data_IF_215985036134
#
_entry.id   IF_215985036134
#
_cell.length_a   1.000
_cell.length_b   1.000
_cell.length_c   1.000
_cell.angle_alpha   90.00
_cell.angle_beta   90.00
_cell.angle_gamma   90.00
#
_symmetry.space_group_name_H-M   'P 1'
#
loop_
_entity.id
_entity.type
_entity.pdbx_description
1 polymer ?
#
# COMPACT_ATOMS: atom_id res chain seq x y z
N UNK A 1 -53.68 -27.03 1.73
CA UNK A 1 -53.02 -26.21 0.25
C UNK A 1 -52.04 -25.03 1.07
N UNK A 2 -52.60 -24.10 1.99
CA UNK A 2 -52.05 -23.15 1.78
C UNK A 2 -50.46 -23.09 2.83
N UNK A 3 -50.21 -24.79 3.73
CA UNK A 3 -49.03 -24.59 4.08
C UNK A 3 -48.08 -25.47 3.72
N UNK A 4 -48.19 -25.76 2.31
CA UNK A 4 -47.07 -25.77 1.45
C UNK A 4 -47.06 -25.06 0.61
N UNK A 5 -47.54 -24.12 0.29
CA UNK A 5 -47.18 -23.24 -0.60
C UNK A 5 -46.35 -21.82 0.52
N UNK A 6 -46.91 -21.79 1.77
CA UNK A 6 -45.77 -20.75 2.25
C UNK A 6 -44.69 -21.45 2.89
N UNK A 7 -44.21 -23.15 2.79
CA UNK A 7 -43.37 -23.38 3.17
C UNK A 7 -42.38 -22.89 1.78
N UNK A 8 -42.92 -23.15 0.29
CA UNK A 8 -41.97 -23.26 -0.50
C UNK A 8 -41.92 -21.39 -0.74
N UNK A 9 -42.58 -20.30 -0.52
CA UNK A 9 -42.34 -19.13 -0.71
C UNK A 9 -41.31 -18.71 0.27
N UNK A 10 -41.07 -19.52 1.85
CA UNK A 10 -40.14 -19.26 2.27
C UNK A 10 -39.13 -19.74 2.15
N UNK A 11 -38.63 -20.78 1.29
CA UNK A 11 -37.51 -21.44 0.42
C UNK A 11 -36.85 -20.61 -0.30
N UNK A 12 -37.73 -20.36 -1.31
CA UNK A 12 -37.52 -18.80 -2.38
C UNK A 12 -37.16 -17.90 -1.72
N UNK A 13 -37.46 -17.40 -0.67
CA UNK A 13 -37.15 -16.29 -0.06
C UNK A 13 -35.30 -16.37 0.73
N UNK A 14 -35.37 -18.08 1.16
CA UNK A 14 -33.96 -18.08 2.04
C UNK A 14 -33.15 -18.10 0.89
N UNK A 15 -33.35 -18.70 -0.12
CA UNK A 15 -32.80 -18.80 -1.65
C UNK A 15 -32.58 -17.44 -2.02
N UNK A 16 -33.06 -16.34 -1.87
CA UNK A 16 -32.74 -14.83 -2.17
C UNK A 16 -32.29 -14.19 -2.00
N UNK A 17 -32.15 -14.37 -0.25
CA UNK A 17 -30.98 -14.07 0.60
C UNK A 17 -29.63 -14.01 0.34
N UNK A 18 -29.48 -15.74 0.01
CA UNK A 18 -28.25 -15.89 -0.33
C UNK A 18 -27.60 -15.62 -1.18
N UNK A 19 -28.74 -15.31 -2.46
CA UNK A 19 -27.92 -14.46 -3.50
C UNK A 19 -27.49 -13.08 -3.65
N UNK A 20 -28.19 -12.20 -2.62
CA UNK A 20 -27.39 -11.21 -1.63
C UNK A 20 -26.34 -10.95 -1.59
N UNK A 21 -26.00 -12.16 -0.85
CA UNK A 21 -24.63 -12.29 -0.28
C UNK A 21 -22.99 -11.75 -1.44
N UNK A 22 -24.03 -12.37 -2.74
CA UNK A 22 -22.54 -12.27 -3.53
C UNK A 22 -22.05 -10.65 -4.17
N UNK A 23 -22.46 -9.88 -3.68
CA UNK A 23 -22.04 -8.40 -3.93
C UNK A 23 -20.80 -8.11 -2.93
N UNK A 24 -20.48 -8.40 -2.05
CA UNK A 24 -19.22 -8.06 -1.27
C UNK A 24 -18.15 -8.27 -2.27
N UNK A 25 -17.53 -7.46 -2.86
CA UNK A 25 -16.32 -6.95 -3.44
C UNK A 25 -15.38 -6.46 -2.36
N UNK A 26 -14.80 -7.54 -2.09
CA UNK A 26 -13.32 -7.16 -0.93
C UNK A 26 -12.38 -6.43 -1.96
N UNK A 27 -12.41 -5.16 -1.49
CA UNK A 27 -10.96 -4.52 -2.11
C UNK A 27 -9.63 -5.13 -1.77
N UNK A 28 -9.37 -6.21 -2.77
CA UNK A 28 -8.20 -6.98 -1.87
C UNK A 28 -6.98 -6.22 -2.00
N UNK A 29 -6.53 -4.91 -2.45
CA UNK A 29 -5.32 -4.13 -2.56
C UNK A 29 -5.79 -2.97 -2.63
N UNK A 30 -5.43 -2.01 -1.58
CA UNK A 30 -5.77 -0.83 -1.84
C UNK A 30 -3.49 -0.65 -2.13
N UNK A 31 -2.78 -1.34 -1.86
CA UNK A 31 -1.59 -0.88 -2.74
C UNK A 31 -1.36 -0.59 -3.45
N UNK A 32 -0.95 0.52 -4.00
CA UNK A 32 -0.92 1.20 -5.64
C UNK A 32 0.93 0.52 -5.58
N UNK A 33 1.67 0.28 -4.63
CA UNK A 33 3.16 0.13 -4.86
C UNK A 33 3.58 -0.95 -5.48
N UNK A 34 4.08 -1.64 -5.82
CA UNK A 34 4.68 -2.80 -6.61
C UNK A 34 6.36 -2.86 -6.27
N UNK A 35 7.05 -3.43 -5.51
CA UNK A 35 8.52 -3.57 -5.10
C UNK A 35 8.84 -3.82 -6.34
N UNK A 36 10.30 -2.87 -7.07
CA UNK A 36 10.97 -3.27 -8.11
C UNK A 36 12.60 -3.76 -8.06
N UNK A 37 13.37 -4.30 -8.52
CA UNK A 37 14.23 -4.39 -7.99
C UNK A 37 15.55 -3.31 -8.80
N UNK A 38 14.78 -2.36 -9.10
CA UNK A 38 16.03 -1.32 -9.39
C UNK A 38 16.28 -0.61 -7.99
N UNK A 39 17.30 0.15 -8.20
CA UNK A 39 17.94 0.88 -7.01
C UNK A 39 17.63 2.58 -7.27
N UNK A 40 17.91 3.10 -6.18
CA UNK A 40 17.22 4.56 -6.69
C UNK A 40 18.58 5.03 -7.59
N UNK A 41 20.11 4.39 -7.43
CA UNK A 41 20.78 5.20 -8.13
C UNK A 41 20.52 4.19 -10.00
N UNK A 42 19.49 3.59 -10.59
CA UNK A 42 19.64 2.75 -11.59
C UNK A 42 18.75 3.92 -11.73
N UNK A 43 17.66 4.18 -11.45
CA UNK A 43 16.10 5.34 -11.77
C UNK A 43 17.34 7.05 -11.90
N UNK A 44 18.25 6.99 -11.48
CA UNK A 44 18.82 8.50 -11.48
C UNK A 44 19.61 8.40 -12.68
N UNK A 45 20.39 7.16 -13.02
CA UNK A 45 21.31 7.24 -14.53
C UNK A 45 20.24 6.82 -15.69
N UNK A 46 18.94 6.08 -15.09
CA UNK A 46 17.88 5.89 -16.70
C UNK A 46 17.02 7.49 -16.46
N UNK A 47 17.79 8.80 -15.75
CA UNK A 47 16.94 9.86 -15.99
C UNK A 47 15.65 10.10 -15.79
N UNK A 48 15.33 9.38 -14.15
CA UNK A 48 14.35 9.88 -13.50
C UNK A 48 14.83 11.28 -12.63
N UNK A 49 13.53 11.93 -12.39
CA UNK A 49 13.93 13.13 -11.73
C UNK A 49 13.03 12.78 -10.17
N UNK A 50 14.18 13.57 -9.40
CA UNK A 50 13.27 13.69 -7.92
C UNK A 50 12.48 14.88 -8.23
N UNK A 51 10.92 14.60 -7.18
CA UNK A 51 9.66 15.12 -7.42
C UNK A 51 9.67 15.66 -5.97
N UNK A 52 9.69 14.50 -4.91
CA UNK A 52 9.37 15.06 -4.08
C UNK A 52 10.23 14.05 -2.90
N UNK A 53 10.33 14.36 -1.86
CA UNK A 53 10.37 13.73 -0.56
C UNK A 53 10.45 14.10 0.40
N UNK A 54 10.53 13.06 1.68
CA UNK A 54 10.44 13.56 3.19
C UNK A 54 10.85 12.67 4.32
N UNK A 55 10.56 13.17 5.35
CA UNK A 55 11.64 12.25 6.07
C UNK A 55 11.11 12.26 7.55
N UNK A 56 11.04 10.67 8.24
CA UNK A 56 10.19 10.69 9.13
C UNK A 56 11.04 10.10 9.93
N UNK A 57 11.24 10.81 11.51
CA UNK A 57 11.83 10.13 12.70
C UNK A 57 10.86 9.92 13.46
N UNK A 58 11.23 8.72 14.48
CA UNK A 58 10.45 7.81 15.37
C UNK A 58 11.49 7.71 16.25
N UNK A 59 11.74 8.07 17.85
CA UNK A 59 12.23 7.76 18.67
C UNK A 59 11.67 7.08 19.91
N UNK A 60 11.69 6.03 20.05
CA UNK A 60 11.69 5.20 21.65
C UNK A 60 12.27 5.40 22.71
N UNK A 61 11.14 5.15 23.64
CA UNK A 61 12.24 5.17 25.31
C UNK A 61 13.40 4.63 25.10
N UNK A 62 13.51 3.68 24.80
CA UNK A 62 14.72 2.23 24.59
C UNK A 62 16.26 3.42 23.75
N UNK A 63 15.67 4.60 23.21
CA UNK A 63 16.83 5.22 22.62
C UNK A 63 16.92 4.50 21.63
N UNK A 64 16.37 3.61 20.77
CA UNK A 64 16.20 3.56 19.67
C UNK A 64 15.95 4.56 18.52
N UNK A 65 16.38 4.67 17.56
CA UNK A 65 15.59 6.04 16.51
C UNK A 65 15.57 5.26 15.12
N UNK A 66 14.54 5.70 14.75
CA UNK A 66 13.54 4.84 13.32
C UNK A 66 14.12 6.51 12.52
N UNK A 67 14.41 5.97 11.33
CA UNK A 67 14.25 7.19 10.32
C UNK A 67 14.27 6.88 9.10
N UNK A 68 13.07 7.11 8.64
CA UNK A 68 12.57 6.88 7.50
C UNK A 68 12.66 8.22 6.17
N UNK A 69 13.48 7.95 5.19
CA UNK A 69 13.32 8.88 4.27
C UNK A 69 12.62 7.95 2.66
N UNK A 70 11.51 9.03 2.51
CA UNK A 70 11.10 8.93 1.56
C UNK A 70 11.48 9.75 0.31
N UNK A 71 11.40 9.44 -1.28
CA UNK A 71 11.81 10.37 -2.00
C UNK A 71 10.64 9.45 -3.18
N UNK A 72 10.24 10.40 -4.03
CA UNK A 72 9.56 10.12 -5.26
C UNK A 72 10.45 10.71 -6.43
N UNK A 73 10.29 9.92 -7.70
CA UNK A 73 11.50 9.77 -8.69
C UNK A 73 9.97 9.54 -9.67
N UNK A 74 10.07 11.02 -10.91
CA UNK A 74 9.13 10.76 -11.97
C UNK A 74 9.89 10.80 -12.90
N UNK A 75 10.03 10.07 -14.10
CA UNK A 75 10.29 10.27 -15.41
C UNK A 75 8.64 9.90 -16.71
N UNK A 76 8.41 10.77 -17.16
CA UNK A 76 7.56 10.85 -18.17
C UNK A 76 5.90 10.42 -17.18
N UNK A 77 5.77 9.27 -17.20
CA UNK A 77 4.28 8.51 -16.42
C UNK A 77 4.28 7.95 -15.74
N UNK A 78 5.51 7.46 -15.51
CA UNK A 78 6.36 6.58 -14.70
C UNK A 78 6.73 7.00 -13.18
N UNK A 79 6.07 6.44 -12.57
CA UNK A 79 6.56 7.06 -10.97
C UNK A 79 6.82 5.98 -10.07
N UNK A 80 8.21 6.15 -9.24
CA UNK A 80 8.75 5.45 -8.04
C UNK A 80 8.96 6.15 -6.55
N UNK A 81 8.80 5.40 -5.64
CA UNK A 81 8.99 5.77 -4.19
C UNK A 81 10.04 4.73 -3.82
N UNK A 82 11.30 5.69 -3.43
CA UNK A 82 12.18 5.05 -2.79
C UNK A 82 12.12 5.09 -1.34
N UNK A 83 12.08 4.29 -0.54
CA UNK A 83 12.18 4.18 1.06
C UNK A 83 13.58 3.46 1.47
N UNK A 84 14.06 4.77 2.05
CA UNK A 84 15.17 3.64 3.35
C UNK A 84 15.23 4.29 4.54
N UNK A 85 14.95 3.11 5.00
CA UNK A 85 14.73 2.83 6.82
C UNK A 85 15.97 2.42 6.95
N UNK A 86 16.56 3.54 8.49
CA UNK A 86 17.74 3.82 9.20
C UNK A 86 17.22 2.98 10.79
N UNK A 87 17.77 2.13 11.10
CA UNK A 87 17.68 2.06 12.41
C UNK A 87 18.72 2.50 13.67
N UNK A 88 18.86 3.51 14.42
CA UNK A 88 19.88 3.42 14.81
C UNK A 88 19.81 3.62 16.37
N UNK A 89 20.85 3.79 17.57
CA UNK A 89 21.34 3.70 18.48
C UNK A 89 21.27 5.26 19.38
N UNK A 90 21.41 5.12 20.53
CA UNK A 90 21.54 6.37 21.20
C UNK A 90 23.01 7.23 20.64
N UNK A 91 23.76 6.23 20.23
CA UNK A 91 25.29 6.94 20.21
C UNK A 91 25.35 7.38 18.65
N UNK A 92 23.63 7.60 18.00
CA UNK A 92 23.72 7.60 16.13
C UNK A 92 24.63 6.22 15.52
N UNK A 93 24.80 5.04 16.16
CA UNK A 93 25.29 3.79 15.24
C UNK A 93 23.99 3.35 14.53
N UNK A 94 24.24 2.92 13.11
CA UNK A 94 23.40 2.92 12.48
C UNK A 94 23.38 0.92 13.13
N UNK A 95 22.54 0.48 13.31
CA UNK A 95 22.13 -0.97 13.84
C UNK A 95 22.14 -1.90 12.40
N UNK A 96 21.12 -0.71 11.53
CA UNK A 96 20.53 -1.74 10.35
C UNK A 96 19.90 -0.62 9.36
N UNK A 97 20.06 -0.85 8.17
CA UNK A 97 19.48 -0.19 6.96
C UNK A 97 19.16 -1.16 5.74
N UNK A 98 17.45 -0.68 5.39
CA UNK A 98 16.94 -1.21 4.36
C UNK A 98 16.56 -0.06 3.31
N UNK A 99 16.70 -0.53 2.16
CA UNK A 99 16.18 0.16 1.04
C UNK A 99 15.57 -0.54 -0.07
N UNK A 100 14.51 0.36 -0.29
CA UNK A 100 13.47 -0.23 -1.36
C UNK A 100 12.61 0.96 -1.89
N UNK A 101 12.92 0.77 -3.63
CA UNK A 101 12.18 1.35 -4.68
C UNK A 101 10.80 0.44 -4.74
N UNK A 102 9.87 1.29 -4.91
CA UNK A 102 8.61 0.80 -5.34
C UNK A 102 8.26 1.71 -6.40
N UNK A 103 6.88 0.96 -7.44
CA UNK A 103 6.75 1.75 -8.64
C UNK A 103 5.64 1.81 -8.59
N UNK A 104 5.06 2.70 -9.22
CA UNK A 104 3.13 2.97 -8.73
C UNK A 104 2.51 2.23 -9.93
N UNK A 105 1.44 1.21 -9.93
CA UNK A 105 1.05 0.64 -10.53
C UNK A 105 -0.37 1.14 -10.93
N UNK A 106 -0.94 0.36 -12.07
CA UNK A 106 -2.82 0.99 -11.95
C UNK A 106 -3.25 -0.11 -12.05
N UNK A 107 -4.59 -0.34 -10.85
CA UNK A 107 -5.48 1.15 -11.06
C UNK A 107 -5.14 2.27 -10.48
N UNK A 108 -4.79 3.66 -10.27
CA UNK A 108 -4.83 4.88 -9.80
C UNK A 108 -5.70 5.19 -8.94
N UNK A 109 -5.98 5.15 -7.62
CA UNK A 109 -6.73 5.21 -6.70
C UNK A 109 -6.18 6.58 -5.53
N UNK A 110 -6.94 7.35 -6.14
CA UNK A 110 -6.60 8.84 -4.99
C UNK A 110 -6.97 8.68 -3.41
N UNK A 111 -5.79 9.23 -2.94
CA UNK A 111 -6.02 8.59 -1.28
C UNK A 111 -7.10 8.88 -0.52
N UNK A 112 -7.53 8.64 0.30
CA UNK A 112 -8.69 8.96 1.03
C UNK A 112 -8.44 10.59 1.43
N UNK A 113 -9.50 11.83 0.92
CA UNK A 113 -9.84 13.07 1.11
C UNK A 113 -10.02 13.93 0.50
N UNK A 114 -10.52 13.50 -1.12
CA UNK A 114 -11.15 14.17 -1.55
C UNK A 114 -12.46 14.12 -2.08
#
# INVERSE_FOLDING_TARGET
MVRKELMFIKKILFFLFLLFSFSINAEISIDQWEDDTKTYKDLIDEGYEIKAYDTSTIKSDSGIMLILFVTVLQKNNQVYECQEYQTLDQSLQTLDLSFICRKLVQPYNIGVGT
#
